data_IF_677561604416
#
_entry.id   IF_677561604416
#
_cell.length_a   1.000
_cell.length_b   1.000
_cell.length_c   1.000
_cell.angle_alpha   90.00
_cell.angle_beta   90.00
_cell.angle_gamma   90.00
#
_symmetry.space_group_name_H-M   'P 1'
#
loop_
_entity.id
_entity.type
_entity.pdbx_description
1 polymer ?
#
# COMPACT_ATOMS: atom_id res chain seq x y z
N UNK A 1 4.66 27.95 -29.27
CA UNK A 1 3.09 27.63 -29.14
C UNK A 1 3.01 27.92 -28.01
N UNK A 2 1.98 28.57 -27.35
CA UNK A 2 1.59 28.54 -25.83
C UNK A 2 0.02 28.13 -25.77
N UNK A 3 -0.47 27.02 -25.98
CA UNK A 3 -1.42 26.69 -25.09
C UNK A 3 -2.06 26.21 -23.52
N UNK A 4 -2.87 27.31 -23.61
CA UNK A 4 -3.68 27.11 -22.44
C UNK A 4 -4.96 26.33 -21.82
N UNK A 5 -4.63 25.45 -20.82
CA UNK A 5 -6.23 24.58 -20.57
C UNK A 5 -6.59 25.20 -19.20
N UNK A 6 -7.80 25.48 -19.27
CA UNK A 6 -8.41 25.38 -17.82
C UNK A 6 -9.74 25.06 -17.79
N UNK A 7 -10.26 25.00 -16.29
CA UNK A 7 -12.06 24.74 -16.26
C UNK A 7 -12.64 25.96 -16.06
N UNK A 8 -13.71 26.19 -16.65
CA UNK A 8 -14.64 27.17 -16.42
C UNK A 8 -15.86 27.19 -15.88
N UNK A 9 -16.41 27.86 -15.25
CA UNK A 9 -18.20 26.90 -14.52
C UNK A 9 -19.11 28.33 -15.64
N UNK A 10 -20.01 27.69 -16.13
CA UNK A 10 -21.30 28.18 -16.66
C UNK A 10 -21.16 29.15 -17.83
N UNK A 11 -20.01 28.99 -18.64
CA UNK A 11 -19.52 29.86 -19.74
C UNK A 11 -20.57 30.12 -21.16
N UNK A 12 -21.89 29.38 -20.82
CA UNK A 12 -23.08 29.50 -21.76
C UNK A 12 -24.18 30.42 -20.43
N UNK A 13 -24.05 30.62 -19.81
CA UNK A 13 -25.21 31.95 -18.71
C UNK A 13 -26.13 31.20 -18.91
N UNK A 14 -26.46 29.66 -18.44
CA UNK A 14 -27.26 28.82 -18.22
C UNK A 14 -28.19 28.44 -16.74
N UNK A 15 -26.49 29.19 -16.20
CA UNK A 15 -26.75 28.92 -14.44
C UNK A 15 -28.10 30.08 -13.69
N UNK A 16 -28.33 31.02 -14.27
CA UNK A 16 -29.69 31.68 -13.96
C UNK A 16 -31.17 31.02 -14.43
N UNK A 17 -30.81 30.65 -15.33
CA UNK A 17 -32.71 29.89 -15.30
C UNK A 17 -32.59 28.44 -14.69
N UNK A 18 -31.28 28.17 -14.19
CA UNK A 18 -31.61 26.08 -13.78
C UNK A 18 -30.91 26.38 -12.23
N UNK A 19 -30.34 27.49 -11.86
CA UNK A 19 -29.67 27.59 -10.58
C UNK A 19 -28.30 26.40 -10.63
N UNK A 20 -27.82 26.15 -11.36
CA UNK A 20 -26.55 25.20 -11.74
C UNK A 20 -25.84 25.27 -13.35
N UNK A 21 -24.90 25.41 -12.85
CA UNK A 21 -23.95 26.16 -14.05
C UNK A 21 -23.29 24.59 -14.27
N UNK A 22 -22.95 24.28 -15.88
CA UNK A 22 -21.75 23.04 -16.33
C UNK A 22 -20.88 23.82 -16.16
N UNK A 23 -19.96 23.04 -15.70
CA UNK A 23 -18.39 22.89 -15.75
C UNK A 23 -18.23 22.69 -17.46
N UNK A 24 -17.09 23.31 -18.25
CA UNK A 24 -16.48 23.31 -19.39
C UNK A 24 -15.26 23.30 -19.03
N UNK A 25 -14.27 22.59 -20.23
CA UNK A 25 -12.76 22.89 -20.25
C UNK A 25 -13.25 23.47 -21.43
N UNK A 26 -12.19 24.53 -21.23
CA UNK A 26 -11.71 25.73 -21.97
C UNK A 26 -10.23 25.68 -22.02
N UNK A 27 -10.26 25.35 -23.67
CA UNK A 27 -8.82 25.56 -24.70
C UNK A 27 -8.28 26.75 -25.46
N UNK A 28 -7.81 27.66 -25.21
CA UNK A 28 -7.12 28.30 -25.98
C UNK A 28 -5.81 28.27 -27.07
N UNK A 29 -6.22 28.79 -27.84
CA UNK A 29 -5.11 27.79 -29.05
C UNK A 29 -5.07 29.48 -30.34
N UNK A 30 -4.21 29.69 -30.91
CA UNK A 30 -4.22 31.21 -31.75
C UNK A 30 -5.28 32.30 -31.62
N UNK A 31 -5.53 32.27 -30.22
CA UNK A 31 -6.57 33.71 -29.66
C UNK A 31 -7.95 33.17 -29.43
N UNK A 32 -7.72 32.04 -30.27
CA UNK A 32 -9.69 31.33 -29.72
C UNK A 32 -9.89 30.93 -28.57
N UNK A 33 -10.40 30.90 -28.67
CA UNK A 33 -11.31 29.69 -27.32
C UNK A 33 -12.08 28.58 -28.05
N UNK A 34 -12.09 27.32 -27.09
CA UNK A 34 -12.58 25.74 -27.26
C UNK A 34 -13.09 25.57 -26.16
N UNK A 35 -14.13 24.91 -26.41
CA UNK A 35 -15.25 24.44 -25.24
C UNK A 35 -15.61 23.03 -25.22
N UNK A 36 -15.00 21.94 -23.70
CA UNK A 36 -15.79 20.50 -24.52
C UNK A 36 -16.27 20.35 -23.16
N UNK A 37 -17.94 20.19 -22.86
CA UNK A 37 -18.60 20.34 -21.85
C UNK A 37 -18.11 18.50 -21.01
N UNK A 38 -18.45 19.09 -19.38
CA UNK A 38 -17.44 17.74 -18.96
C UNK A 38 -19.02 17.21 -18.38
N UNK A 39 -20.18 17.35 -18.86
CA UNK A 39 -20.95 17.19 -18.24
C UNK A 39 -21.85 17.52 -16.54
N UNK A 40 -20.66 17.97 -16.12
CA UNK A 40 -20.48 18.05 -14.69
C UNK A 40 -21.36 19.30 -13.98
N UNK A 41 -22.36 19.25 -13.17
CA UNK A 41 -23.54 20.91 -13.08
C UNK A 41 -23.40 20.92 -11.74
N UNK A 42 -22.66 22.32 -11.46
CA UNK A 42 -22.79 22.70 -9.78
C UNK A 42 -23.09 23.75 -9.47
N UNK A 43 -23.75 24.21 -8.35
CA UNK A 43 -24.14 25.70 -8.04
C UNK A 43 -22.74 26.30 -8.27
N UNK A 44 -22.47 27.87 -7.99
CA UNK A 44 -21.70 28.74 -8.05
C UNK A 44 -20.97 28.74 -6.85
N UNK A 45 -21.24 28.44 -5.69
CA UNK A 45 -21.13 28.65 -4.44
C UNK A 45 -20.40 26.60 -4.08
N UNK A 46 -20.61 25.94 -5.13
CA UNK A 46 -20.01 24.66 -4.73
C UNK A 46 -18.75 24.78 -5.82
N UNK A 47 -18.01 25.21 -6.50
CA UNK A 47 -17.10 25.54 -7.42
C UNK A 47 -16.36 26.76 -7.39
N UNK A 48 -15.06 26.30 -6.21
CA UNK A 48 -14.38 27.15 -5.63
C UNK A 48 -12.77 27.34 -5.21
N UNK A 49 -12.32 28.01 -6.02
CA UNK A 49 -10.73 27.87 -6.41
C UNK A 49 -10.47 26.59 -7.23
N UNK A 50 -11.13 26.31 -8.09
CA UNK A 50 -11.45 25.04 -9.13
C UNK A 50 -11.34 23.66 -8.57
N UNK A 51 -11.91 23.76 -7.54
CA UNK A 51 -12.37 22.52 -6.76
C UNK A 51 -13.96 22.53 -6.75
N UNK A 52 -14.60 21.14 -6.63
CA UNK A 52 -15.70 20.99 -6.65
C UNK A 52 -16.27 21.00 -4.84
N UNK A 53 -16.76 21.37 -4.21
CA UNK A 53 -16.87 21.46 -2.57
C UNK A 53 -17.94 21.78 -2.08
N UNK A 54 -18.56 21.59 -1.30
CA UNK A 54 -19.81 21.68 -0.03
C UNK A 54 -21.18 21.03 -0.40
N UNK A 55 -20.49 19.28 -1.16
CA UNK A 55 -21.54 18.49 -1.40
C UNK A 55 -21.46 17.44 -1.46
N UNK A 56 -22.16 15.97 -1.03
CA UNK A 56 -21.73 15.00 -0.39
C UNK A 56 -20.80 14.14 -1.41
N UNK A 57 -20.76 14.51 -3.17
CA UNK A 57 -20.25 13.88 -3.65
C UNK A 57 -19.15 14.66 -4.48
N UNK A 58 -18.78 15.46 -3.71
CA UNK A 58 -17.49 16.31 -3.88
C UNK A 58 -16.46 15.66 -4.77
N UNK A 59 -15.95 14.95 -3.77
CA UNK A 59 -14.23 13.71 -4.06
C UNK A 59 -15.18 12.72 -5.62
N UNK A 60 -16.03 12.59 -5.76
CA UNK A 60 -16.17 11.78 -7.39
C UNK A 60 -16.13 12.71 -8.13
N UNK A 61 -17.03 14.31 -8.27
CA UNK A 61 -17.08 14.99 -8.88
C UNK A 61 -15.57 15.72 -9.11
N UNK A 62 -14.77 15.67 -8.37
CA UNK A 62 -13.42 16.89 -8.66
C UNK A 62 -12.82 15.42 -9.34
N UNK A 63 -12.78 13.85 -8.90
CA UNK A 63 -12.08 12.64 -9.61
C UNK A 63 -12.02 12.81 -11.02
N UNK A 64 -13.45 12.67 -11.18
CA UNK A 64 -14.14 12.76 -12.90
C UNK A 64 -13.82 13.96 -13.27
N UNK A 65 -13.77 15.20 -12.69
CA UNK A 65 -13.61 16.41 -13.41
C UNK A 65 -11.59 16.15 -13.84
N UNK A 66 -10.95 16.07 -12.72
CA UNK A 66 -9.31 15.81 -13.11
C UNK A 66 -9.28 14.51 -14.18
N UNK A 67 -9.66 13.56 -14.20
CA UNK A 67 -9.89 12.56 -15.65
C UNK A 67 -9.80 13.01 -16.24
N UNK A 68 -11.10 13.99 -16.47
CA UNK A 68 -11.78 14.70 -17.93
C UNK A 68 -10.52 15.53 -18.66
N UNK A 69 -10.05 16.39 -17.90
CA UNK A 69 -8.89 17.45 -17.85
C UNK A 69 -7.60 16.66 -18.73
N UNK A 70 -7.65 15.86 -17.87
CA UNK A 70 -5.81 14.95 -17.68
C UNK A 70 -6.02 14.34 -19.54
N UNK A 71 -7.48 14.01 -19.61
CA UNK A 71 -7.50 13.64 -20.92
C UNK A 71 -7.50 14.36 -22.26
N UNK A 72 -7.97 15.45 -22.07
CA UNK A 72 -7.99 16.79 -22.73
C UNK A 72 -6.86 16.89 -23.17
N UNK A 73 -5.79 17.23 -22.05
CA UNK A 73 -4.53 17.53 -22.48
C UNK A 73 -3.70 17.15 -22.52
N UNK A 74 -3.99 15.92 -22.09
CA UNK A 74 -2.84 14.17 -23.44
C UNK A 74 -3.14 14.47 -25.22
N UNK A 75 -4.65 15.07 -25.36
CA UNK A 75 -5.01 15.22 -26.87
C UNK A 75 -4.79 15.88 -27.16
N UNK A 76 -4.90 17.38 -26.51
CA UNK A 76 -4.18 18.66 -27.13
C UNK A 76 -2.38 18.41 -27.24
N UNK A 77 -1.53 17.92 -26.39
CA UNK A 77 -0.34 17.49 -26.30
C UNK A 77 0.52 16.62 -27.41
N UNK A 78 -0.63 15.72 -28.03
CA UNK A 78 -0.51 14.54 -29.22
C UNK A 78 -0.71 15.65 -30.55
N UNK A 79 -1.75 16.15 -30.46
CA UNK A 79 -1.91 17.06 -31.48
C UNK A 79 -1.29 18.18 -32.04
N UNK A 80 -0.43 18.58 -30.96
CA UNK A 80 0.42 19.98 -30.75
C UNK A 80 2.09 18.83 -31.62
N UNK A 81 2.09 18.07 -30.82
CA UNK A 81 3.46 17.15 -31.00
C UNK A 81 3.66 16.83 -32.53
N UNK A 82 2.63 16.13 -32.95
CA UNK A 82 2.40 15.69 -34.33
C UNK A 82 2.39 16.59 -35.71
N UNK A 83 2.86 18.11 -35.37
CA UNK A 83 2.53 19.06 -36.65
C UNK A 83 1.22 19.47 -36.88
N UNK A 84 0.52 18.47 -36.45
CA UNK A 84 -1.22 18.37 -37.53
C UNK A 84 -1.52 19.69 -36.97
N UNK A 85 -2.68 20.37 -37.71
CA UNK A 85 -3.77 21.30 -37.49
C UNK A 85 -4.79 20.94 -36.32
N UNK A 86 -4.74 21.94 -35.15
CA UNK A 86 -5.76 21.58 -34.14
C UNK A 86 -7.08 21.52 -34.79
N UNK A 87 -7.30 20.31 -34.68
CA UNK A 87 -8.96 19.86 -35.01
C UNK A 87 -9.36 19.91 -33.67
N UNK A 88 -10.32 20.67 -33.29
CA UNK A 88 -11.36 20.74 -32.02
C UNK A 88 -12.48 19.36 -31.88
N UNK A 89 -12.76 19.09 -33.20
CA UNK A 89 -13.73 17.82 -33.87
C UNK A 89 -12.89 16.68 -33.33
N UNK A 90 -11.93 16.34 -33.98
CA UNK A 90 -11.02 15.04 -33.54
C UNK A 90 -10.87 15.06 -31.97
N UNK A 91 -10.16 15.79 -31.43
CA UNK A 91 -10.58 16.12 -30.13
C UNK A 91 -11.31 15.62 -29.13
N UNK A 92 -12.68 16.67 -30.01
CA UNK A 92 -14.04 15.68 -28.68
C UNK A 92 -14.42 14.46 -29.12
N UNK A 93 -14.17 14.30 -30.49
CA UNK A 93 -14.40 12.88 -30.69
C UNK A 93 -12.94 11.69 -29.97
N UNK A 94 -11.78 11.80 -30.08
CA UNK A 94 -10.91 11.04 -29.59
C UNK A 94 -11.19 11.03 -27.67
N UNK A 95 -12.00 11.83 -27.04
CA UNK A 95 -12.08 12.13 -25.62
C UNK A 95 -13.87 11.12 -25.82
N UNK A 96 -14.79 11.39 -26.53
CA UNK A 96 -15.96 11.09 -26.47
C UNK A 96 -16.70 9.93 -27.38
N UNK A 97 -15.46 9.31 -28.19
CA UNK A 97 -15.66 8.19 -28.83
C UNK A 97 -15.17 7.04 -27.62
N UNK A 98 -16.21 6.43 -27.56
CA UNK A 98 -16.64 5.47 -27.30
C UNK A 98 -16.43 4.40 -28.87
N UNK A 99 -14.71 3.99 -29.12
CA UNK A 99 -14.53 3.53 -30.50
C UNK A 99 -15.60 2.39 -29.97
N UNK A 100 -16.21 2.37 -31.07
CA UNK A 100 -17.33 0.91 -31.53
C UNK A 100 -15.95 0.59 -32.10
N UNK A 101 -14.96 0.06 -31.54
CA UNK A 101 -14.15 -0.97 -31.96
C UNK A 101 -14.96 -2.26 -32.60
N UNK A 102 -15.37 -2.72 -33.76
CA UNK A 102 -15.48 -3.83 -33.96
C UNK A 102 -15.10 -4.93 -33.08
N UNK A 103 -15.61 -5.78 -32.37
CA UNK A 103 -15.55 -6.82 -32.23
C UNK A 103 -13.96 -6.86 -31.63
N UNK A 104 -13.94 -6.55 -30.35
CA UNK A 104 -13.07 -6.78 -29.50
C UNK A 104 -13.77 -8.15 -28.31
N UNK A 105 -13.04 -9.14 -28.43
CA UNK A 105 -14.02 -10.47 -27.76
C UNK A 105 -13.48 -9.97 -25.77
N UNK A 106 -13.02 -9.37 -25.49
CA UNK A 106 -12.89 -8.83 -24.28
C UNK A 106 -12.87 -7.33 -23.64
N UNK A 107 -14.30 -6.33 -23.90
CA UNK A 107 -14.15 -5.18 -23.87
C UNK A 107 -14.01 -4.71 -22.34
N UNK A 108 -13.98 -4.96 -21.23
CA UNK A 108 -14.00 -5.16 -19.89
C UNK A 108 -12.70 -5.15 -19.80
N UNK A 109 -11.94 -6.71 -19.96
CA UNK A 109 -10.23 -6.70 -19.69
C UNK A 109 -9.37 -5.66 -20.45
N UNK A 110 -9.39 -5.22 -21.73
CA UNK A 110 -9.06 -4.05 -22.49
C UNK A 110 -9.25 -3.04 -21.73
N UNK A 111 -10.29 -2.80 -21.01
CA UNK A 111 -10.49 -1.57 -20.22
C UNK A 111 -9.18 -1.19 -18.92
N UNK A 112 -9.65 -2.75 -18.03
CA UNK A 112 -8.81 -3.00 -17.30
C UNK A 112 -7.10 -2.65 -17.30
N UNK A 113 -6.89 -3.25 -18.45
CA UNK A 113 -5.32 -2.91 -18.91
C UNK A 113 -5.27 -1.56 -19.20
N UNK A 114 -5.80 -0.65 -19.60
CA UNK A 114 -6.11 0.93 -19.91
C UNK A 114 -5.97 1.85 -18.73
N UNK A 115 -7.12 0.94 -17.90
CA UNK A 115 -7.43 2.18 -16.39
C UNK A 115 -6.30 1.37 -15.64
N UNK A 116 -5.29 0.33 -15.46
CA UNK A 116 -4.58 0.15 -14.45
C UNK A 116 -3.61 1.00 -14.26
N UNK A 117 -2.63 1.05 -15.44
CA UNK A 117 -1.76 2.73 -15.23
C UNK A 117 -2.07 3.98 -14.91
N UNK A 118 -3.44 4.27 -14.83
CA UNK A 118 -3.80 5.61 -14.56
C UNK A 118 -4.52 5.66 -13.46
N UNK A 119 -4.17 4.63 -12.20
CA UNK A 119 -5.11 4.78 -11.02
C UNK A 119 -4.47 5.81 -10.20
N UNK A 120 -3.47 5.93 -10.29
CA UNK A 120 -2.38 7.33 -9.40
C UNK A 120 -1.82 6.47 -8.31
N UNK A 121 -1.69 5.15 -8.36
CA UNK A 121 -1.24 4.39 -7.16
C UNK A 121 0.38 4.29 -7.78
N UNK A 122 1.26 4.44 -6.73
CA UNK A 122 2.68 3.83 -6.68
C UNK A 122 3.23 2.09 -7.43
N UNK A 123 4.02 1.59 -8.09
CA UNK A 123 4.24 0.55 -8.65
C UNK A 123 3.76 -0.26 -8.28
N UNK A 124 3.95 -0.54 -7.00
CA UNK A 124 3.97 -1.95 -6.38
C UNK A 124 2.36 -1.81 -5.84
N UNK A 125 1.68 -1.23 -6.07
CA UNK A 125 0.00 -1.32 -6.28
C UNK A 125 -0.34 -1.90 -7.22
N UNK A 126 0.28 -1.30 -8.27
CA UNK A 126 -0.03 -1.53 -9.92
C UNK A 126 0.21 -3.00 -10.37
N UNK A 127 1.60 -3.76 -9.87
CA UNK A 127 1.70 -5.07 -9.68
C UNK A 127 0.86 -5.84 -8.93
N UNK A 128 -0.02 -5.32 -8.25
CA UNK A 128 -1.06 -6.58 -7.70
C UNK A 128 -2.89 -6.52 -8.71
N UNK A 129 -2.99 -5.63 -9.24
CA UNK A 129 -3.71 -5.09 -10.75
C UNK A 129 -3.14 -6.41 -11.75
N UNK A 130 -1.80 -6.48 -12.53
CA UNK A 130 -1.30 -7.43 -13.47
C UNK A 130 -2.04 -8.80 -13.34
N UNK A 131 -1.85 -9.29 -12.47
CA UNK A 131 -1.75 -10.47 -12.01
C UNK A 131 -3.66 -10.86 -12.20
N UNK A 132 -4.47 -10.13 -11.72
CA UNK A 132 -5.62 -9.83 -11.37
C UNK A 132 -6.15 -10.24 -13.18
N UNK A 133 -5.72 -9.00 -14.10
CA UNK A 133 -6.19 -9.08 -15.10
C UNK A 133 -5.94 -10.66 -15.83
N UNK A 134 -4.74 -11.35 -15.79
CA UNK A 134 -4.23 -12.35 -15.94
C UNK A 134 -5.68 -13.67 -15.80
N UNK A 135 -5.76 -13.49 -14.32
CA UNK A 135 -6.99 -14.35 -13.84
C UNK A 135 -7.94 -14.38 -14.45
N UNK A 136 -8.36 -12.96 -14.59
CA UNK A 136 -9.81 -12.82 -15.30
C UNK A 136 -9.99 -13.54 -16.70
N UNK A 137 -8.51 -13.29 -17.82
CA UNK A 137 -8.15 -13.98 -19.16
C UNK A 137 -8.36 -15.33 -19.07
N UNK A 138 -7.84 -15.82 -18.03
CA UNK A 138 -7.77 -17.31 -18.01
C UNK A 138 -9.08 -18.20 -17.57
N UNK A 139 -9.72 -17.10 -16.50
CA UNK A 139 -11.71 -17.63 -16.08
C UNK A 139 -12.31 -17.53 -17.67
N UNK A 140 -11.85 -16.57 -18.57
CA UNK A 140 -12.82 -16.83 -19.62
C UNK A 140 -14.48 -16.35 -19.84
N UNK A 141 -15.07 -16.02 -18.61
CA UNK A 141 -16.10 -15.96 -18.28
C UNK A 141 -16.52 -14.74 -18.04
N UNK A 142 -15.71 -13.39 -17.76
CA UNK A 142 -16.17 -12.09 -17.39
C UNK A 142 -15.08 -11.89 -18.75
N UNK A 143 -15.65 -11.08 -19.44
CA UNK A 143 -14.87 -10.89 -20.39
C UNK A 143 -15.80 -9.12 -20.76
N UNK A 144 -17.38 -8.74 -21.08
CA UNK A 144 -18.37 -7.88 -21.09
C UNK A 144 -18.94 -7.23 -20.24
N UNK A 145 -19.12 -5.86 -20.02
CA UNK A 145 -19.77 -5.05 -19.23
C UNK A 145 -20.80 -6.36 -18.26
N UNK A 146 -21.62 -7.21 -19.01
CA UNK A 146 -22.64 -7.64 -18.60
C UNK A 146 -22.44 -8.91 -17.79
N UNK A 147 -21.02 -9.18 -18.29
CA UNK A 147 -21.01 -10.35 -17.35
C UNK A 147 -20.73 -10.48 -15.87
N UNK A 148 -20.52 -8.80 -15.35
CA UNK A 148 -20.15 -8.50 -14.50
C UNK A 148 -21.65 -8.57 -13.46
N UNK A 149 -21.84 -9.86 -13.16
CA UNK A 149 -22.91 -10.34 -12.12
C UNK A 149 -22.54 -10.63 -11.06
N UNK A 150 -23.47 -10.37 -9.94
CA UNK A 150 -22.96 -11.41 -8.87
C UNK A 150 -22.28 -12.94 -8.49
N UNK A 151 -23.52 -13.92 -9.63
CA UNK A 151 -23.16 -14.81 -9.89
C UNK A 151 -21.76 -14.92 -10.43
N UNK A 152 -21.36 -14.56 -11.39
CA UNK A 152 -20.11 -14.73 -12.24
C UNK A 152 -19.30 -14.33 -11.32
N UNK A 153 -19.19 -13.32 -10.30
CA UNK A 153 -17.75 -12.97 -9.59
C UNK A 153 -18.04 -14.27 -7.95
N UNK A 154 -19.05 -14.85 -7.63
CA UNK A 154 -19.17 -15.83 -7.23
C UNK A 154 -18.71 -17.38 -7.59
N UNK A 155 -18.51 -17.49 -8.98
CA UNK A 155 -18.40 -18.43 -9.60
C UNK A 155 -16.52 -18.05 -10.12
N UNK A 156 -16.47 -16.77 -10.16
CA UNK A 156 -15.04 -16.45 -10.26
C UNK A 156 -14.19 -16.60 -8.95
N UNK A 157 -14.50 -16.71 -7.81
CA UNK A 157 -14.36 -17.06 -6.69
C UNK A 157 -13.64 -18.42 -6.40
N UNK A 158 -14.53 -19.60 -6.83
CA UNK A 158 -15.14 -20.79 -6.75
C UNK A 158 -13.80 -21.14 -7.76
N UNK A 159 -13.75 -20.62 -8.87
CA UNK A 159 -12.72 -20.94 -9.87
C UNK A 159 -11.25 -20.37 -9.03
N UNK A 160 -11.11 -19.79 -8.64
CA UNK A 160 -9.73 -19.27 -8.17
C UNK A 160 -9.35 -20.46 -6.64
N UNK A 161 -9.84 -20.96 -5.86
CA UNK A 161 -9.96 -21.92 -5.52
C UNK A 161 -9.10 -23.27 -5.73
N UNK A 162 -9.52 -23.24 -6.99
CA UNK A 162 -9.14 -24.84 -8.02
C UNK A 162 -8.17 -24.14 -8.64
N UNK A 163 -7.31 -23.22 -9.09
CA UNK A 163 -6.05 -23.08 -9.73
C UNK A 163 -5.10 -22.59 -8.79
N UNK A 164 -3.64 -22.86 -8.88
CA UNK A 164 -2.48 -22.78 -8.57
C UNK A 164 -1.70 -21.93 -9.12
N UNK A 165 -0.58 -21.60 -7.91
CA UNK A 165 0.35 -20.11 -7.97
C UNK A 165 0.75 -20.65 -9.86
N UNK A 166 1.38 -19.72 -10.29
CA UNK A 166 2.34 -19.39 -11.96
C UNK A 166 3.48 -20.10 -10.70
N UNK A 167 4.39 -20.87 -11.65
CA UNK A 167 5.66 -21.55 -11.33
C UNK A 167 6.39 -20.47 -12.34
N UNK A 168 7.70 -20.12 -11.55
CA UNK A 168 8.69 -19.65 -12.81
C UNK A 168 9.56 -20.88 -13.06
N UNK A 169 10.09 -20.29 -14.19
CA UNK A 169 10.72 -21.80 -15.25
C UNK A 169 11.65 -22.48 -14.38
N UNK A 170 12.31 -21.69 -13.69
CA UNK A 170 13.37 -22.38 -12.77
C UNK A 170 13.16 -22.92 -11.84
N UNK A 171 11.87 -22.93 -11.36
CA UNK A 171 10.92 -24.20 -10.23
C UNK A 171 10.00 -24.97 -11.10
N UNK A 172 9.77 -24.68 -12.17
CA UNK A 172 9.15 -25.80 -13.39
C UNK A 172 10.14 -26.72 -13.57
N UNK A 173 11.70 -26.33 -13.79
CA UNK A 173 12.78 -27.19 -13.62
C UNK A 173 13.06 -28.26 -12.83
N UNK A 174 12.89 -27.69 -11.11
CA UNK A 174 12.73 -28.77 -10.43
C UNK A 174 12.28 -29.61 -9.35
N UNK A 175 10.96 -29.42 -10.45
CA UNK A 175 9.96 -30.33 -10.14
C UNK A 175 9.22 -30.19 -9.14
N UNK A 176 9.08 -28.83 -8.86
CA UNK A 176 8.55 -28.33 -7.63
C UNK A 176 6.35 -28.60 -7.96
N UNK A 177 5.99 -29.02 -7.21
CA UNK A 177 4.53 -28.64 -7.30
C UNK A 177 4.02 -27.78 -7.03
N UNK A 178 3.08 -27.26 -8.15
CA UNK A 178 2.60 -26.02 -7.84
C UNK A 178 1.57 -25.55 -6.74
N UNK A 179 1.70 -25.11 -6.07
CA UNK A 179 0.79 -24.66 -4.57
C UNK A 179 -0.43 -23.68 -5.51
N UNK A 180 -1.87 -24.38 -4.41
CA UNK A 180 -3.31 -23.59 -4.61
C UNK A 180 -2.93 -21.83 -4.05
N UNK A 181 -3.37 -21.45 -4.79
CA UNK A 181 -3.72 -20.29 -4.08
C UNK A 181 -4.15 -19.82 -2.45
N UNK A 182 -3.39 -19.05 -1.74
CA UNK A 182 -4.07 -18.87 -0.90
C UNK A 182 -5.38 -17.67 -0.73
N UNK A 183 -6.30 -18.10 0.62
CA UNK A 183 -7.27 -16.89 0.76
C UNK A 183 -6.49 -15.67 0.61
N UNK A 184 -5.85 -15.33 1.08
CA UNK A 184 -5.55 -13.96 1.39
C UNK A 184 -5.02 -13.25 0.00
N UNK A 185 -4.30 -14.26 -0.96
CA UNK A 185 -4.16 -14.08 -2.48
C UNK A 185 -5.95 -13.88 -3.59
N UNK A 186 -6.44 -14.43 -2.74
CA UNK A 186 -7.68 -14.45 -3.53
C UNK A 186 -8.73 -13.68 -3.29
N UNK A 187 -8.16 -12.95 -1.51
CA UNK A 187 -9.07 -11.68 -1.25
C UNK A 187 -8.38 -10.71 -2.36
N UNK A 188 -7.12 -10.85 -2.55
CA UNK A 188 -6.29 -9.48 -3.32
C UNK A 188 -6.73 -9.25 -4.64
N UNK A 189 -7.09 -10.40 -5.58
CA UNK A 189 -7.83 -10.27 -6.47
C UNK A 189 -9.20 -9.83 -6.67
N UNK A 190 -9.77 -9.81 -5.73
CA UNK A 190 -11.22 -9.39 -5.18
C UNK A 190 -11.21 -7.80 -5.12
N UNK A 191 -10.31 -7.41 -4.15
CA UNK A 191 -10.12 -6.55 -3.26
C UNK A 191 -9.93 -5.44 -5.00
N UNK A 192 -8.74 -5.84 -5.75
CA UNK A 192 -8.12 -5.32 -6.95
C UNK A 192 -9.58 -5.11 -7.99
N UNK A 193 -10.29 -6.43 -7.98
CA UNK A 193 -11.48 -6.35 -9.21
C UNK A 193 -12.86 -4.99 -8.55
N UNK A 194 -12.71 -5.79 -7.02
CA UNK A 194 -14.18 -4.74 -6.35
C UNK A 194 -13.42 -2.76 -6.94
N UNK A 195 -12.03 -2.38 -6.84
CA UNK A 195 -11.39 -1.38 -7.09
C UNK A 195 -11.83 -1.09 -8.55
N UNK A 196 -11.26 -1.95 -9.52
CA UNK A 196 -11.83 -1.56 -10.60
C UNK A 196 -13.19 -1.44 -11.15
N UNK A 197 -14.25 -1.63 -10.24
CA UNK A 197 -15.80 -1.77 -10.52
C UNK A 197 -16.06 -0.43 -10.08
N UNK A 198 -15.73 -0.12 -9.32
CA UNK A 198 -15.77 1.08 -8.23
C UNK A 198 -15.71 2.59 -9.63
N UNK A 199 -14.21 2.01 -10.23
CA UNK A 199 -14.12 3.19 -11.47
C UNK A 199 -14.82 2.69 -12.09
N UNK A 200 -14.86 1.81 -13.02
CA UNK A 200 -15.97 1.47 -13.83
C UNK A 200 -17.43 2.78 -13.36
N UNK A 201 -18.06 1.95 -12.28
CA UNK A 201 -19.18 2.99 -12.08
C UNK A 201 -19.04 4.53 -11.80
N UNK A 202 -17.73 4.90 -11.56
CA UNK A 202 -17.72 6.22 -11.75
C UNK A 202 -17.56 6.84 -12.67
N UNK A 203 -17.02 6.38 -13.80
CA UNK A 203 -16.48 6.27 -15.67
C UNK A 203 -18.45 6.19 -16.45
N UNK A 204 -19.17 5.86 -15.74
CA UNK A 204 -20.66 5.61 -16.04
C UNK A 204 -20.27 4.43 -16.99
N UNK A 205 -19.48 3.40 -16.93
CA UNK A 205 -19.75 2.08 -17.69
C UNK A 205 -20.16 0.79 -17.19
N UNK A 206 -20.91 0.92 -15.69
CA UNK A 206 -21.74 0.27 -15.22
C UNK A 206 -22.63 0.87 -14.00
N UNK A 207 -23.85 0.32 -14.11
CA UNK A 207 -24.96 1.24 -13.33
C UNK A 207 -24.76 0.93 -11.63
N UNK A 208 -24.02 -0.17 -11.44
CA UNK A 208 -24.25 -0.73 -10.15
C UNK A 208 -22.87 -1.86 -9.68
N UNK A 209 -22.07 -1.52 -8.60
CA UNK A 209 -20.73 -2.52 -8.23
C UNK A 209 -21.74 -3.98 -7.79
N UNK A 210 -21.50 -4.94 -8.52
CA UNK A 210 -21.91 -6.23 -8.10
C UNK A 210 -21.33 -6.90 -6.47
N UNK A 211 -20.23 -6.16 -5.79
CA UNK A 211 -19.47 -6.12 -4.75
C UNK A 211 -20.84 -5.59 -3.22
N UNK A 212 -21.39 -4.33 -4.35
CA UNK A 212 -22.23 -4.31 -3.09
C UNK A 212 -23.42 -5.03 -2.25
N UNK A 213 -23.94 -5.93 -3.17
CA UNK A 213 -24.56 -7.25 -2.50
C UNK A 213 -23.51 -8.32 -1.78
N UNK A 214 -21.80 -8.49 -2.30
CA UNK A 214 -21.16 -8.84 -2.01
C UNK A 214 -20.47 -8.78 -0.42
N UNK A 215 -21.15 -8.07 0.68
CA UNK A 215 -20.44 -7.24 1.57
C UNK A 215 -20.06 -8.42 2.41
N UNK A 216 -18.86 -8.43 2.99
CA UNK A 216 -18.27 -9.62 4.03
C UNK A 216 -18.19 -10.86 3.74
N UNK A 217 -18.57 -11.24 1.85
CA UNK A 217 -18.81 -12.36 1.40
C UNK A 217 -17.25 -13.24 1.54
N UNK A 218 -16.20 -11.73 0.73
CA UNK A 218 -15.01 -12.40 0.28
C UNK A 218 -13.88 -12.11 1.67
N UNK A 219 -13.34 -13.13 2.69
CA UNK A 219 -12.48 -12.84 3.78
C UNK A 219 -11.40 -13.18 3.41
N UNK A 220 -10.33 -12.52 4.26
CA UNK A 220 -8.58 -12.62 3.58
C UNK A 220 -7.93 -13.93 4.18
N UNK A 221 -8.99 -14.15 4.98
CA UNK A 221 -8.34 -15.29 5.94
C UNK A 221 -7.35 -14.98 7.02
N UNK A 222 -7.72 -15.76 7.98
CA UNK A 222 -6.21 -15.73 9.27
C UNK A 222 -5.29 -15.79 8.85
N UNK A 223 -4.28 -14.57 8.92
CA UNK A 223 -3.39 -14.09 8.70
C UNK A 223 -2.38 -14.79 10.11
N UNK A 224 -1.09 -16.12 9.39
CA UNK A 224 -0.29 -16.47 10.51
C UNK A 224 0.35 -15.47 11.32
N UNK A 225 0.94 -15.55 12.51
CA UNK A 225 1.46 -15.15 13.75
C UNK A 225 2.67 -14.08 12.65
N UNK A 226 3.36 -13.28 12.54
CA UNK A 226 4.45 -12.84 12.34
C UNK A 226 5.71 -14.02 12.95
N UNK A 227 6.36 -14.23 11.69
CA UNK A 227 7.81 -14.88 12.42
C UNK A 227 8.49 -13.83 12.99
N UNK A 228 9.79 -14.27 13.85
CA UNK A 228 10.51 -13.48 14.76
C UNK A 228 11.75 -14.59 14.35
N UNK A 229 13.26 -13.57 14.94
CA UNK A 229 14.25 -14.60 15.29
C UNK A 229 14.02 -13.83 17.21
N UNK A 230 14.68 -15.63 17.66
CA UNK A 230 15.16 -15.18 19.21
C UNK A 230 16.28 -14.50 19.10
N UNK A 231 16.53 -14.16 20.78
CA UNK A 231 17.59 -13.20 20.70
C UNK A 231 18.96 -14.35 20.60
N UNK A 232 18.75 -15.98 21.09
CA UNK A 232 20.10 -16.69 20.50
C UNK A 232 20.08 -16.81 19.06
N UNK A 233 19.13 -16.25 18.04
CA UNK A 233 18.98 -16.17 16.44
C UNK A 233 19.92 -15.11 16.57
N UNK A 234 19.60 -14.28 16.74
CA UNK A 234 19.93 -12.30 16.93
C UNK A 234 21.39 -12.84 17.27
N UNK A 235 21.92 -13.17 18.30
CA UNK A 235 23.70 -12.98 18.12
C UNK A 235 23.72 -14.14 17.47
N UNK A 236 23.35 -15.32 16.70
CA UNK A 236 24.50 -15.60 15.85
C UNK A 236 24.33 -14.96 14.47
N UNK A 237 24.04 -13.64 14.25
CA UNK A 237 23.91 -12.91 13.30
C UNK A 237 25.48 -11.84 13.48
N UNK A 238 24.87 -11.12 15.18
CA UNK A 238 26.14 -10.57 15.61
C UNK A 238 27.70 -11.15 15.61
N UNK A 239 27.70 -12.46 15.77
CA UNK A 239 28.95 -13.14 16.03
C UNK A 239 29.48 -13.61 14.14
N UNK A 240 28.32 -13.79 13.39
CA UNK A 240 28.88 -14.96 12.23
C UNK A 240 30.27 -13.68 11.96
N UNK A 241 31.57 -14.40 11.10
CA UNK A 241 32.06 -14.59 10.97
C UNK A 241 31.99 -14.49 9.41
N UNK A 242 31.90 -13.55 8.54
CA UNK A 242 32.36 -13.68 7.18
C UNK A 242 33.30 -12.46 6.47
N UNK A 243 33.33 -13.01 4.75
CA UNK A 243 34.61 -12.40 3.92
C UNK A 243 33.68 -10.90 4.30
N UNK A 244 35.06 -10.21 4.92
CA UNK A 244 34.82 -8.35 5.37
C UNK A 244 34.45 -7.52 3.87
N UNK A 245 33.58 -7.04 4.16
CA UNK A 245 32.91 -6.29 2.80
C UNK A 245 32.31 -6.94 1.45
N UNK A 246 31.97 -8.38 1.65
CA UNK A 246 31.22 -9.24 0.94
C UNK A 246 30.29 -9.00 0.69
N UNK A 247 29.53 -9.09 -0.23
CA UNK A 247 27.74 -9.21 -0.08
C UNK A 247 26.79 -9.71 0.77
N UNK A 248 27.46 -10.92 1.14
CA UNK A 248 26.95 -11.60 2.24
C UNK A 248 27.17 -10.91 3.63
N UNK A 249 28.55 -10.51 4.15
CA UNK A 249 29.05 -9.71 4.93
C UNK A 249 28.07 -8.40 5.13
N UNK A 250 27.76 -7.21 3.76
CA UNK A 250 26.90 -6.25 3.69
C UNK A 250 25.58 -6.86 4.19
N UNK A 251 24.77 -7.68 3.43
CA UNK A 251 23.34 -8.05 4.35
C UNK A 251 23.12 -8.65 5.41
N UNK A 252 24.45 -9.12 6.06
CA UNK A 252 24.19 -9.07 7.39
C UNK A 252 23.87 -8.21 8.34
N UNK A 253 24.84 -7.67 7.83
CA UNK A 253 25.18 -6.30 9.25
C UNK A 253 23.80 -5.21 8.69
N UNK A 254 23.35 -4.61 7.23
CA UNK A 254 21.92 -4.21 7.15
C UNK A 254 20.67 -5.22 7.78
N UNK A 255 20.93 -6.62 7.77
CA UNK A 255 19.84 -6.86 9.01
C UNK A 255 19.79 -6.36 10.16
N UNK A 256 21.16 -6.60 11.05
CA UNK A 256 21.35 -6.18 12.35
C UNK A 256 20.80 -5.30 12.53
N UNK A 257 21.37 -3.46 11.05
CA UNK A 257 20.88 -2.75 11.16
C UNK A 257 19.51 -2.39 11.43
N UNK A 258 18.70 -3.38 10.58
CA UNK A 258 17.16 -3.33 10.90
C UNK A 258 16.44 -3.63 11.97
N UNK A 259 17.23 -4.68 12.69
CA UNK A 259 16.85 -5.77 13.63
C UNK A 259 16.67 -4.82 14.92
N UNK A 260 17.92 -3.45 15.05
CA UNK A 260 17.83 -2.67 16.17
C UNK A 260 17.57 -1.21 15.96
N UNK A 261 16.61 -0.64 14.92
CA UNK A 261 16.13 0.07 14.53
C UNK A 261 14.75 -0.16 13.93
N UNK A 262 14.30 -1.05 13.72
CA UNK A 262 12.84 -1.27 13.47
C UNK A 262 12.76 -0.98 11.68
N UNK A 263 13.64 0.09 11.18
CA UNK A 263 13.23 0.21 9.96
C UNK A 263 12.85 -0.39 8.81
N UNK A 264 11.94 0.07 7.86
CA UNK A 264 12.02 -1.01 6.63
C UNK A 264 13.03 -0.92 5.73
N UNK A 265 12.73 -1.70 4.79
CA UNK A 265 13.94 -1.65 3.63
C UNK A 265 13.84 -0.34 3.16
N UNK A 266 12.76 0.41 3.38
CA UNK A 266 12.69 1.53 2.08
C UNK A 266 13.29 2.80 2.92
N UNK A 267 13.03 2.60 4.43
CA UNK A 267 13.29 3.71 5.21
C UNK A 267 15.06 3.21 5.70
N UNK A 268 15.63 2.28 5.79
CA UNK A 268 16.93 1.66 5.87
C UNK A 268 17.70 2.68 4.33
N UNK A 269 17.38 2.35 3.64
CA UNK A 269 17.69 2.54 2.14
C UNK A 269 18.06 3.82 1.57
N UNK A 270 16.83 4.98 2.25
CA UNK A 270 17.12 6.75 2.94
C UNK A 270 17.79 7.28 3.99
N UNK A 271 18.49 6.19 4.68
CA UNK A 271 19.11 6.47 6.26
C UNK A 271 19.73 7.88 5.94
N UNK A 272 19.34 9.11 6.68
CA UNK A 272 20.56 9.98 6.45
C UNK A 272 20.93 9.91 7.83
N UNK A 273 22.45 10.16 8.19
CA UNK A 273 22.69 9.71 9.43
C UNK A 273 22.58 11.71 9.72
N UNK A 274 22.39 12.89 8.90
CA UNK A 274 22.31 14.01 9.53
C UNK A 274 20.77 14.20 10.30
N UNK A 275 19.64 13.49 9.96
CA UNK A 275 18.81 13.02 10.30
C UNK A 275 18.87 13.05 12.19
N UNK A 276 19.75 12.20 12.81
CA UNK A 276 19.95 11.83 13.60
C UNK A 276 20.66 12.97 14.89
N UNK A 277 20.23 13.58 15.87
CA UNK A 277 21.02 14.03 16.93
C UNK A 277 21.52 13.56 18.11
N UNK A 278 22.60 13.99 18.71
CA UNK A 278 23.23 12.87 19.77
C UNK A 278 22.36 13.98 20.65
N UNK A 279 22.07 13.54 22.05
CA UNK A 279 21.33 14.17 23.22
C UNK A 279 22.38 14.09 24.56
N UNK A 280 23.62 13.79 24.23
CA UNK A 280 24.51 13.34 25.40
C UNK A 280 24.48 11.71 25.35
N UNK A 281 23.36 11.23 25.66
CA UNK A 281 23.21 9.85 25.65
C UNK A 281 22.66 8.51 24.90
N UNK A 282 22.07 9.05 23.43
CA UNK A 282 22.02 7.95 22.41
C UNK A 282 21.65 9.30 21.10
N UNK A 283 21.92 8.54 19.90
CA UNK A 283 21.55 9.15 18.79
C UNK A 283 19.56 8.75 18.52
N UNK A 284 19.09 10.01 18.05
CA UNK A 284 17.31 10.36 18.00
C UNK A 284 16.85 10.76 16.75
N UNK A 285 15.92 10.16 16.09
CA UNK A 285 15.08 10.97 15.35
C UNK A 285 14.22 10.54 15.21
N UNK A 286 12.88 12.07 14.63
CA UNK A 286 12.02 12.18 14.34
C UNK A 286 11.50 11.82 13.02
N UNK A 287 11.17 10.88 12.30
CA UNK A 287 11.35 10.92 10.96
C UNK A 287 10.03 10.49 10.42
N UNK A 288 9.40 10.17 8.89
CA UNK A 288 9.05 10.07 8.24
C UNK A 288 8.76 8.71 7.74
N UNK A 289 7.87 7.93 7.73
CA UNK A 289 7.73 7.21 6.48
C UNK A 289 7.69 6.97 5.60
N UNK A 290 8.43 6.87 4.37
CA UNK A 290 8.65 6.61 3.06
C UNK A 290 7.64 6.32 2.41
N UNK A 291 6.97 4.74 2.58
CA UNK A 291 5.90 4.78 2.48
C UNK A 291 4.35 5.00 2.05
N UNK A 292 4.52 5.74 3.66
CA UNK A 292 3.45 6.14 4.07
C UNK A 292 3.10 7.68 4.73
N UNK A 293 3.96 8.42 5.18
CA UNK A 293 3.81 10.04 5.45
C UNK A 293 4.13 9.47 6.92
N UNK A 294 3.90 8.61 7.65
CA UNK A 294 3.68 8.62 9.12
C UNK A 294 5.16 8.82 9.89
N UNK A 295 4.72 9.51 10.96
CA UNK A 295 5.81 9.89 11.72
C UNK A 295 6.01 8.85 12.43
N UNK A 296 7.74 8.52 13.01
CA UNK A 296 8.32 7.55 13.44
C UNK A 296 9.27 8.07 14.67
N UNK A 297 9.37 7.61 15.55
CA UNK A 297 10.49 8.14 16.49
C UNK A 297 11.53 6.88 16.86
N UNK A 298 12.75 7.04 16.21
CA UNK A 298 14.34 6.33 15.73
C UNK A 298 14.83 6.64 17.15
N UNK A 299 15.48 5.72 17.76
CA UNK A 299 16.48 5.26 18.06
C UNK A 299 17.74 4.81 17.98
N UNK A 300 19.11 5.13 17.90
CA UNK A 300 20.03 3.98 17.62
C UNK A 300 20.49 3.28 18.80
N UNK A 301 20.20 1.88 19.16
CA UNK A 301 20.89 1.06 19.43
C UNK A 301 22.14 0.62 19.31
N UNK A 302 23.09 0.31 20.66
CA UNK A 302 24.21 0.14 20.43
C UNK A 302 24.72 -1.10 19.29
N UNK A 303 23.82 -2.24 18.73
CA UNK A 303 24.44 -2.90 17.96
C UNK A 303 23.97 -2.20 16.30
N UNK A 304 23.42 -0.98 16.43
CA UNK A 304 23.08 -0.15 14.67
C UNK A 304 24.06 0.66 14.70
N UNK A 305 25.02 1.47 15.92
CA UNK A 305 25.80 2.21 16.04
C UNK A 305 27.37 1.54 15.31
N UNK A 306 27.38 0.01 16.01
CA UNK A 306 28.05 -0.77 15.56
C UNK A 306 28.25 -0.67 14.20
N UNK A 307 27.10 -1.11 13.29
CA UNK A 307 27.37 -1.48 11.82
C UNK A 307 26.86 0.02 11.36
N UNK A 308 26.98 0.91 11.57
CA UNK A 308 27.19 2.58 10.89
C UNK A 308 28.73 2.88 10.97
N UNK A 309 29.28 2.55 12.48
CA UNK A 309 30.20 3.14 12.44
C UNK A 309 31.43 2.33 11.55
N UNK A 310 31.16 1.22 11.18
CA UNK A 310 31.80 0.37 10.32
C UNK A 310 31.70 0.74 8.86
N UNK A 311 30.30 1.07 8.49
CA UNK A 311 29.88 1.75 6.93
C UNK A 311 30.34 3.35 7.26
N UNK A 312 31.07 3.64 8.26
CA UNK A 312 31.52 5.77 8.30
C UNK A 312 30.27 5.97 8.28
N UNK A 313 29.02 5.87 8.69
CA UNK A 313 27.73 6.53 9.04
C UNK A 313 26.99 6.58 7.62
N UNK A 314 27.06 5.59 6.47
CA UNK A 314 26.88 5.65 5.68
C UNK A 314 26.34 3.89 5.20
N UNK A 315 24.92 4.28 5.17
CA UNK A 315 24.37 2.63 4.56
C UNK A 315 24.51 2.30 3.29
N UNK A 316 25.02 1.14 2.75
CA UNK A 316 25.35 0.47 1.75
C UNK A 316 24.03 0.21 1.26
N UNK A 317 24.60 0.60 0.00
CA UNK A 317 22.82 0.45 -1.54
C UNK A 317 22.72 -0.75 -1.79
N UNK A 318 21.29 -1.47 -1.46
CA UNK A 318 21.94 -2.67 -2.09
C UNK A 318 20.08 -3.18 -2.86
N UNK A 319 20.16 -3.49 -3.61
CA UNK A 319 18.53 -3.94 -4.15
C UNK A 319 17.88 -4.88 -3.38
N UNK A 320 16.52 -4.44 -3.11
CA UNK A 320 15.87 -5.48 -2.37
C UNK A 320 15.89 -7.01 -2.62
N UNK A 321 15.78 -7.39 -4.15
CA UNK A 321 16.23 -8.49 -4.40
C UNK A 321 17.16 -9.29 -4.26
N UNK A 322 18.67 -8.23 -4.12
CA UNK A 322 19.85 -8.77 -4.01
C UNK A 322 20.05 -8.60 -2.41
N UNK A 323 19.44 -8.09 -1.67
CA UNK A 323 19.81 -7.71 0.07
C UNK A 323 18.84 -9.61 0.13
N UNK A 324 17.25 -10.03 -0.33
CA UNK A 324 16.90 -11.31 0.48
C UNK A 324 17.23 -12.21 -0.09
N UNK A 325 18.31 -12.40 -1.46
CA UNK A 325 19.19 -13.24 -1.82
C UNK A 325 20.11 -13.70 -1.00
N UNK A 326 21.04 -12.82 -0.50
CA UNK A 326 22.04 -12.62 0.73
C UNK A 326 21.72 -13.45 1.67
N UNK A 327 20.17 -12.66 2.35
CA UNK A 327 19.85 -13.41 3.80
C UNK A 327 19.09 -14.75 3.50
N UNK A 328 18.80 -15.28 2.02
CA UNK A 328 18.31 -16.35 2.33
C UNK A 328 20.26 -17.38 2.26
N UNK A 329 21.07 -17.04 1.77
CA UNK A 329 22.33 -17.42 1.83
C UNK A 329 22.56 -17.54 3.29
N UNK A 330 22.53 -16.70 4.11
CA UNK A 330 22.86 -16.97 5.86
C UNK A 330 22.10 -17.43 6.30
N UNK A 331 20.35 -17.39 5.96
CA UNK A 331 20.07 -18.91 6.44
C UNK A 331 20.40 -20.20 6.67
N UNK A 332 20.82 -20.35 5.26
CA UNK A 332 21.32 -21.85 4.86
C UNK A 332 22.48 -22.15 6.02
N UNK A 333 23.80 -21.41 5.85
CA UNK A 333 24.96 -20.83 6.76
C UNK A 333 24.62 -20.77 8.47
N UNK A 334 23.70 -20.09 8.58
CA UNK A 334 23.20 -20.15 10.18
C UNK A 334 22.38 -21.58 10.65
N UNK A 335 21.89 -22.25 9.68
CA UNK A 335 20.72 -23.40 10.19
C UNK A 335 19.25 -22.52 10.45
N UNK A 336 19.10 -21.70 10.73
CA UNK A 336 17.80 -20.89 11.04
C UNK A 336 17.17 -21.44 10.23
N UNK A 337 15.92 -21.93 10.90
CA UNK A 337 14.73 -22.17 10.26
C UNK A 337 13.74 -21.28 10.62
N UNK A 338 13.71 -20.53 10.54
CA UNK A 338 12.80 -18.78 10.29
C UNK A 338 13.03 -18.52 9.07
N UNK A 339 12.28 -18.37 7.75
CA UNK A 339 12.49 -17.54 6.74
C UNK A 339 12.81 -16.44 6.52
N UNK A 340 14.14 -16.09 6.37
CA UNK A 340 15.14 -14.56 6.87
C UNK A 340 14.60 -14.26 5.10
N UNK A 341 14.10 -12.60 5.23
CA UNK A 341 13.54 -11.75 4.24
C UNK A 341 13.66 -10.18 5.35
N UNK A 342 14.14 -9.42 4.16
CA UNK A 342 14.44 -8.33 4.90
C UNK A 342 13.08 -7.56 5.96
N UNK A 343 11.58 -7.89 5.63
CA UNK A 343 11.01 -7.70 6.89
C UNK A 343 10.65 -8.02 7.49
N UNK A 344 11.61 -9.79 8.67
CA UNK A 344 11.48 -10.48 9.22
C UNK A 344 12.60 -9.50 10.30
N UNK A 345 13.52 -8.94 10.05
CA UNK A 345 13.98 -8.00 11.16
C UNK A 345 13.44 -6.68 12.03
N UNK A 346 12.18 -6.67 10.80
CA UNK A 346 11.39 -5.34 11.86
C UNK A 346 10.39 -6.17 12.70
N UNK A 347 9.68 -7.39 12.26
CA UNK A 347 8.97 -8.15 12.99
C UNK A 347 9.89 -8.30 14.31
N UNK A 348 11.06 -9.09 14.09
CA UNK A 348 11.88 -9.10 15.20
C UNK A 348 12.40 -8.04 16.48
N UNK A 349 12.64 -6.76 15.96
CA UNK A 349 12.26 -5.53 16.64
C UNK A 349 11.37 -5.34 17.20
N UNK A 350 9.94 -5.76 16.55
CA UNK A 350 8.89 -5.05 17.56
C UNK A 350 8.75 -6.42 18.43
N UNK A 351 9.33 -7.18 18.10
CA UNK A 351 9.00 -8.73 19.34
C UNK A 351 9.86 -8.54 20.35
N UNK A 352 11.36 -8.38 20.23
CA UNK A 352 12.32 -8.14 20.80
C UNK A 352 11.63 -6.48 21.80
N UNK A 353 11.33 -5.59 21.62
CA UNK A 353 10.91 -4.43 22.44
C UNK A 353 9.98 -4.82 23.42
N UNK A 354 8.52 -5.64 22.50
CA UNK A 354 7.64 -6.10 23.71
C UNK A 354 8.20 -7.64 24.40
N UNK A 355 9.03 -7.92 24.31
CA UNK A 355 9.60 -9.19 25.24
C UNK A 355 10.08 -8.68 26.65
N UNK A 356 10.71 -6.68 25.94
CA UNK A 356 11.40 -6.02 27.17
C UNK A 356 10.66 -5.26 27.84
N UNK A 357 9.51 -5.33 27.93
CA UNK A 357 8.51 -4.75 28.62
C UNK A 357 8.44 -3.40 27.80
N UNK A 358 8.27 -3.19 26.73
CA UNK A 358 8.47 -1.67 26.31
C UNK A 358 6.63 -1.64 25.78
N UNK A 359 5.60 -0.45 26.14
CA UNK A 359 4.71 -0.30 25.98
C UNK A 359 4.13 -0.47 24.35
N UNK A 360 3.19 -1.11 23.99
CA UNK A 360 2.81 -1.71 22.81
C UNK A 360 2.81 -0.05 21.60
N UNK A 361 2.01 0.56 22.12
CA UNK A 361 1.89 2.04 21.87
C UNK A 361 3.15 2.85 21.74
N UNK A 362 4.24 2.79 21.99
CA UNK A 362 5.60 2.84 21.80
C UNK A 362 6.13 2.59 20.95
N UNK A 363 6.14 1.04 20.67
CA UNK A 363 6.01 0.24 19.73
C UNK A 363 5.76 0.32 18.44
N UNK A 364 4.46 0.69 18.61
CA UNK A 364 4.03 1.18 17.47
C UNK A 364 4.20 2.34 16.69
N UNK A 365 4.62 3.55 17.50
CA UNK A 365 4.84 4.90 17.24
C UNK A 365 6.38 4.86 16.52
N UNK A 366 7.48 3.84 17.35
CA UNK A 366 8.86 3.02 16.45
C UNK A 366 8.64 2.89 15.60
N UNK A 367 7.74 1.95 15.07
CA UNK A 367 7.38 1.61 13.89
C UNK A 367 6.72 2.30 12.83
N UNK A 368 6.32 3.28 12.99
CA UNK A 368 5.44 4.26 12.25
C UNK A 368 4.15 3.66 11.99
N UNK A 369 3.69 2.70 12.64
CA UNK A 369 2.03 2.21 12.40
C UNK A 369 1.05 3.28 12.00
N UNK A 370 -0.01 3.12 11.40
CA UNK A 370 -1.20 4.07 11.00
C UNK A 370 -2.02 3.46 12.03
N UNK A 371 -2.09 2.29 12.73
CA UNK A 371 -3.02 1.72 13.52
C UNK A 371 -2.27 0.53 14.72
N UNK A 372 -2.43 0.45 15.68
CA UNK A 372 -1.78 -0.55 16.44
C UNK A 372 -2.43 -1.36 16.14
N UNK A 373 -3.37 -1.64 15.76
CA UNK A 373 -3.92 -3.53 15.42
C UNK A 373 -2.13 -4.14 14.49
N UNK A 374 -1.74 -2.92 13.85
CA UNK A 374 -0.56 -3.62 13.07
C UNK A 374 0.27 -4.35 14.03
N UNK A 375 0.65 -3.61 15.23
CA UNK A 375 1.34 -3.80 16.33
C UNK A 375 1.01 -4.99 17.17
N UNK A 376 -0.18 -5.12 17.54
CA UNK A 376 -1.16 -6.05 18.21
C UNK A 376 -0.69 -7.41 17.58
N UNK A 377 -0.51 -7.92 16.17
CA UNK A 377 -0.22 -9.22 15.86
C UNK A 377 1.81 -9.46 16.43
N UNK A 378 2.00 -8.53 16.96
CA UNK A 378 3.66 -9.10 17.57
C UNK A 378 3.44 -8.93 19.46
N UNK A 379 2.54 -8.68 19.78
CA UNK A 379 2.17 -9.36 21.54
C UNK A 379 1.71 -10.32 21.43
N UNK A 380 2.07 -11.18 22.46
CA UNK A 380 2.02 -12.49 22.80
C UNK A 380 1.42 -11.89 24.06
N UNK A 381 0.17 -11.80 24.53
CA UNK A 381 0.03 -11.94 26.06
C UNK A 381 0.21 -13.77 26.63
N UNK A 382 1.43 -13.35 27.39
CA UNK A 382 1.99 -14.40 28.19
C UNK A 382 1.16 -14.21 29.67
N UNK A 383 0.10 -15.31 29.91
CA UNK A 383 -0.29 -15.12 30.93
C UNK A 383 0.45 -14.50 32.65
N UNK A 384 1.94 -15.80 32.30
CA UNK A 384 2.64 -14.85 34.14
C UNK A 384 2.67 -13.65 33.92
N UNK A 385 2.96 -12.78 32.58
CA UNK A 385 3.06 -11.25 32.59
C UNK A 385 1.63 -10.38 32.91
N UNK A 386 0.70 -10.93 32.98
CA UNK A 386 -0.40 -10.54 33.99
C UNK A 386 -0.80 -10.64 34.91
N UNK A 387 0.35 -12.10 35.57
CA UNK A 387 -0.05 -12.17 36.97
C UNK A 387 1.24 -11.22 37.77
N UNK A 388 2.01 -11.08 36.79
CA UNK A 388 3.58 -10.23 37.56
C UNK A 388 2.87 -8.84 37.69
N UNK A 389 1.85 -8.04 36.43
CA UNK A 389 1.20 -6.54 36.77
C UNK A 389 0.00 -6.88 37.70
N UNK A 390 -0.97 -7.75 38.05
CA UNK A 390 -1.55 -7.91 39.06
C UNK A 390 -0.57 -7.78 40.64
N UNK A 391 0.41 -8.60 40.72
CA UNK A 391 1.34 -8.95 41.88
C UNK A 391 2.38 -7.42 42.36
N UNK A 392 2.38 -6.68 40.99
CA UNK A 392 3.11 -5.25 41.19
C UNK A 392 2.11 -4.08 41.94
N UNK A 393 0.80 -4.43 41.15
CA UNK A 393 -0.20 -3.63 41.60
C UNK A 393 -0.74 -3.77 43.30
N UNK A 394 -0.80 -5.74 43.50
CA UNK A 394 -1.13 -5.86 45.00
C UNK A 394 -0.23 -5.06 45.83
N UNK A 395 1.09 -5.32 45.44
CA UNK A 395 2.31 -5.12 46.30
C UNK A 395 2.23 -2.98 46.66
N UNK A 396 1.86 -2.68 45.37
CA UNK A 396 1.48 -0.86 46.05
C UNK A 396 0.41 -0.40 46.56
N UNK A 397 -0.46 -1.54 46.34
CA UNK A 397 -1.78 -1.35 47.31
C UNK A 397 -1.59 -1.69 48.60
N UNK A 398 -0.59 -2.74 49.06
CA UNK A 398 -0.30 -3.36 50.37
C UNK A 398 0.41 -2.22 51.19
N UNK A 399 1.04 -1.76 50.76
CA UNK A 399 2.09 -0.42 50.98
C UNK A 399 1.16 0.25 51.59
N UNK A 400 -0.06 0.60 51.33
CA UNK A 400 -1.04 1.79 51.94
C UNK A 400 -1.88 0.94 52.97
N UNK A 401 -1.61 -0.14 53.02
CA UNK A 401 -2.71 -0.97 54.07
C UNK A 401 -1.76 -1.40 55.49
N UNK A 402 -2.71 -0.99 56.33
CA UNK A 402 -1.38 -1.92 57.67
C UNK A 402 -2.01 -3.20 57.40
N UNK A 403 -1.18 -4.21 57.60
CA UNK A 403 -1.44 -5.65 57.43
C UNK A 403 -3.29 -6.06 58.06
N UNK A 404 -3.79 -7.04 57.13
CA UNK A 404 -5.14 -7.39 57.95
C UNK A 404 -4.72 -7.99 59.56
N UNK A 405 -5.52 -7.57 60.68
CA UNK A 405 -5.28 -8.45 61.44
C UNK A 405 -5.91 -10.11 61.29
N UNK A 406 -5.61 -10.82 61.67
CA UNK A 406 -5.68 -12.27 61.53
C UNK A 406 -6.92 -12.63 61.95
N UNK A 407 -7.83 -13.04 61.21
CA UNK A 407 -9.56 -13.45 61.81
C UNK A 407 -9.14 -14.42 62.65
N UNK A 408 -9.42 -14.06 64.17
CA UNK A 408 -9.23 -14.94 65.11
C UNK A 408 -10.28 -16.34 65.00
N UNK A 409 -10.14 -17.40 64.52
CA UNK A 409 -11.50 -18.42 64.40
C UNK A 409 -12.06 -18.63 65.63
N UNK A 410 -13.39 -18.28 65.70
CA UNK A 410 -14.06 -18.62 67.14
C UNK A 410 -14.10 -20.06 67.02
N UNK A 411 -14.03 -20.92 68.06
CA UNK A 411 -14.60 -22.37 68.24
C UNK A 411 -15.56 -22.02 68.45
#
# INVERSE_FOLDING_TARGET
MKILTTVVWDYKGRAEKHGEGQLDIRIRFNGKYYHIGTGIKVRKAEYVAGKIVNRPDASVLNDRLAILYSKVCTCVDVCVRDGGEFNIEAIKNSIWSVKETNSKESPFIEWCEEQIPLLGVGDGTINHYNPLVVRLTEYGKIKTWQDLTVENICNFDAWLHTVTKPLSDAKRKTGVKPEKLSDGGIYNYHKCLRALLNRALTFGKIDNNPYNRLKGKFKRGDKPLPDYLSEEEMNMFETLILPKGSPIDVARDLFIFQMFTGLSYSDMQAFDANDYKWDGTAWKNVGERIKTGVPYVSYLLPPAVKVLEKYHWEIPQISNADYNRQLKALQTMTGIKTKLHSHLARHTFATFMLDHDVPIEHVSKMLGHTNITQTQRYAKVKPKAIYDDFDRVATMLARNVDSPKKRKKKQ
#
